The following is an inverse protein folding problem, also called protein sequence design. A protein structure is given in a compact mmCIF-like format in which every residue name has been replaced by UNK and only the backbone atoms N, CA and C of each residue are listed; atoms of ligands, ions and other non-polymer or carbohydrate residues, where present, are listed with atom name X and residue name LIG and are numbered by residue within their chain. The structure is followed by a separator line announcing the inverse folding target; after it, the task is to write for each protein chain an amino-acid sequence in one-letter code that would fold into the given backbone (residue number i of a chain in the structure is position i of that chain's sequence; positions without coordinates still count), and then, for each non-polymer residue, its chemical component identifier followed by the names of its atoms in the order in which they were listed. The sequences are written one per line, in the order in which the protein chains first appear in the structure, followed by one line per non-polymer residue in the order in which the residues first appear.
data_IF_609231416437
#
_entry.id   IF_609231416437
#
_cell.length_a   1.000
_cell.length_b   1.000
_cell.length_c   1.000
_cell.angle_alpha   90.00
_cell.angle_beta   90.00
_cell.angle_gamma   90.00
#
_symmetry.space_group_name_H-M   'P 1'
#
loop_
_entity.id
_entity.type
_entity.pdbx_description
1 polymer ?
#
# COMPACT_ATOMS: atom_id res chain seq x y z
N UNK A 1 8.80 19.68 -16.89
CA UNK A 1 8.08 19.19 -16.05
C UNK A 1 8.10 17.54 -16.39
N UNK A 2 8.39 17.05 -15.90
CA UNK A 2 8.48 15.36 -16.25
C UNK A 2 6.81 15.07 -16.55
N UNK A 3 6.39 13.83 -17.12
CA UNK A 3 5.30 13.36 -17.49
C UNK A 3 4.92 12.37 -16.11
N UNK A 4 6.03 11.57 -15.82
CA UNK A 4 5.98 10.83 -14.70
C UNK A 4 4.94 11.53 -13.61
N UNK A 5 5.64 13.25 -13.34
CA UNK A 5 5.14 13.56 -12.02
C UNK A 5 3.58 14.14 -12.48
N UNK A 6 3.19 14.31 -13.29
CA UNK A 6 1.78 14.91 -13.96
C UNK A 6 1.29 13.68 -13.72
N UNK A 7 1.35 12.10 -14.72
CA UNK A 7 0.42 10.94 -14.37
C UNK A 7 0.06 11.11 -12.72
N UNK A 8 1.78 10.74 -11.82
CA UNK A 8 1.36 10.61 -10.67
C UNK A 8 0.64 11.38 -9.80
N UNK A 9 0.21 12.81 -9.84
CA UNK A 9 -0.45 14.15 -9.67
C UNK A 9 -2.02 13.76 -10.16
N UNK A 10 -2.25 13.29 -11.21
CA UNK A 10 -3.53 12.69 -12.19
C UNK A 10 -3.78 12.24 -10.93
N UNK A 11 -2.72 10.80 -10.64
CA UNK A 11 -3.60 9.84 -9.78
C UNK A 11 -3.93 9.84 -8.26
N UNK A 12 -3.28 11.08 -7.76
CA UNK A 12 -3.31 11.68 -6.43
C UNK A 12 -4.28 12.27 -6.29
N UNK A 13 -5.15 12.82 -7.74
CA UNK A 13 -6.55 13.79 -7.13
C UNK A 13 -7.23 13.11 -7.88
N UNK A 14 -7.63 11.88 -8.83
CA UNK A 14 -8.66 10.83 -8.58
C UNK A 14 -8.98 9.95 -7.10
N UNK A 15 -7.29 9.83 -6.59
CA UNK A 15 -7.70 9.25 -5.09
C UNK A 15 -8.00 9.74 -4.28
N UNK A 16 -8.05 11.11 -4.07
CA UNK A 16 -8.68 12.05 -3.36
C UNK A 16 -10.07 12.67 -3.87
N UNK A 17 -10.41 12.42 -4.70
CA UNK A 17 -11.62 12.65 -4.96
C UNK A 17 -12.67 11.40 -4.95
N UNK A 18 -12.24 10.40 -4.53
CA UNK A 18 -12.80 8.85 -4.49
C UNK A 18 -13.16 8.22 -5.68
N UNK A 19 -12.13 8.22 -7.14
CA UNK A 19 -12.28 7.96 -8.23
C UNK A 19 -11.07 6.51 -8.05
N UNK A 20 -11.37 5.80 -7.19
CA UNK A 20 -9.97 4.86 -7.47
C UNK A 20 -9.36 4.16 -8.69
N UNK A 21 -10.19 3.81 -9.60
CA UNK A 21 -10.47 2.91 -10.62
C UNK A 21 -9.54 3.81 -11.41
N UNK A 22 -9.97 5.17 -11.66
CA UNK A 22 -9.59 6.02 -12.59
C UNK A 22 -7.84 6.08 -12.55
N UNK A 23 -7.75 6.46 -10.87
CA UNK A 23 -6.29 6.59 -10.08
C UNK A 23 -5.36 5.58 -10.69
N UNK A 24 -5.63 4.18 -10.95
CA UNK A 24 -5.36 3.26 -11.31
C UNK A 24 -4.58 3.36 -12.88
N UNK A 25 -5.28 4.20 -13.90
CA UNK A 25 -4.72 4.14 -15.08
C UNK A 25 -3.69 5.09 -15.04
N UNK A 26 -3.71 6.05 -14.46
CA UNK A 26 -2.75 7.60 -14.31
C UNK A 26 -1.71 6.13 -13.43
N UNK A 27 -1.50 5.93 -12.57
CA UNK A 27 -0.51 5.67 -11.37
C UNK A 27 0.01 4.32 -12.54
N UNK A 28 -0.50 3.27 -13.00
CA UNK A 28 0.01 2.42 -13.95
C UNK A 28 1.35 2.91 -14.95
N UNK A 29 0.45 4.21 -15.57
CA UNK A 29 1.70 4.71 -16.66
C UNK A 29 3.24 5.45 -15.95
N UNK A 30 2.65 5.64 -14.79
CA UNK A 30 3.77 6.62 -14.11
C UNK A 30 4.72 5.13 -13.40
N UNK A 31 4.29 4.02 -13.28
CA UNK A 31 4.86 2.96 -12.50
C UNK A 31 5.67 2.45 -13.77
N UNK A 32 5.26 2.28 -15.01
CA UNK A 32 6.13 2.04 -16.13
C UNK A 32 7.59 2.86 -16.45
N UNK A 33 7.72 4.12 -16.01
CA UNK A 33 8.31 5.21 -16.57
C UNK A 33 8.68 5.13 -15.07
N UNK A 34 9.15 5.65 -14.26
CA UNK A 34 9.72 5.09 -13.05
C UNK A 34 9.19 3.92 -11.58
N UNK A 35 9.59 2.88 -12.35
CA UNK A 35 9.15 1.34 -11.57
C UNK A 35 9.96 1.49 -10.16
N UNK A 36 10.85 2.17 -9.98
CA UNK A 36 11.40 2.28 -8.52
C UNK A 36 11.00 3.26 -7.47
N UNK A 37 10.28 3.85 -7.85
CA UNK A 37 9.86 4.92 -7.32
C UNK A 37 8.53 4.60 -6.00
N UNK A 38 9.11 4.57 -4.82
CA UNK A 38 8.20 3.80 -4.02
C UNK A 38 7.05 4.61 -3.93
N UNK A 39 7.04 6.09 -4.03
CA UNK A 39 6.03 6.94 -4.03
C UNK A 39 4.55 6.15 -4.61
N UNK A 40 4.55 6.10 -6.09
CA UNK A 40 4.25 5.49 -6.91
C UNK A 40 3.24 4.49 -6.53
N UNK A 41 4.53 3.61 -6.44
CA UNK A 41 3.71 2.16 -6.07
C UNK A 41 2.72 2.25 -4.67
N UNK A 42 2.69 3.00 -3.83
CA UNK A 42 2.49 3.36 -2.48
C UNK A 42 0.75 4.16 -2.63
N UNK A 43 0.67 4.77 -3.54
CA UNK A 43 -0.41 5.44 -4.28
C UNK A 43 -1.36 4.64 -5.23
N UNK A 44 -0.58 3.79 -6.15
CA UNK A 44 -1.04 2.15 -7.04
C UNK A 44 -1.65 1.48 -6.22
N UNK A 45 -0.85 1.18 -4.83
CA UNK A 45 -1.02 -0.18 -3.90
C UNK A 45 -2.68 0.32 -3.09
N UNK A 46 -2.93 1.45 -2.63
CA UNK A 46 -3.81 2.23 -2.30
C UNK A 46 -4.89 2.48 -2.92
N UNK A 47 -4.62 2.58 -4.37
CA UNK A 47 -6.01 2.99 -5.17
C UNK A 47 -6.69 1.47 -5.32
N UNK A 48 -5.49 0.49 -5.48
CA UNK A 48 -6.11 -1.12 -5.93
C UNK A 48 -6.97 -1.58 -4.60
N UNK A 49 -6.37 -1.32 -2.98
CA UNK A 49 -6.98 -1.87 -2.12
C UNK A 49 -8.57 -1.08 -1.88
N UNK A 50 -8.44 0.30 -2.65
CA UNK A 50 -10.05 0.74 -2.83
C UNK A 50 -10.82 -0.06 -3.66
N UNK A 51 -10.44 -0.16 -4.59
CA UNK A 51 -11.17 -1.49 -5.42
C UNK A 51 -11.46 -2.66 -5.03
N UNK A 52 -10.70 -2.89 -4.06
CA UNK A 52 -11.14 -4.41 -3.76
C UNK A 52 -10.50 -5.49 -4.24
N UNK A 53 -9.27 -5.30 -4.86
CA UNK A 53 -8.28 -5.70 -6.26
C UNK A 53 -6.64 -6.01 -4.91
N UNK A 54 -7.78 -6.54 -3.87
CA UNK A 54 -5.96 -6.99 -3.10
C UNK A 54 -4.56 -7.87 -2.88
N UNK A 55 -5.03 -8.56 -4.30
CA UNK A 55 -3.56 -9.12 -4.94
C UNK A 55 -2.45 -8.19 -5.26
N UNK A 56 -3.39 -7.25 -6.27
CA UNK A 56 -2.32 -6.38 -6.56
C UNK A 56 -1.91 -5.15 -6.12
N UNK A 57 -2.64 -4.77 -5.19
CA UNK A 57 -2.17 -4.22 -3.36
C UNK A 57 -0.67 -4.66 -3.08
N UNK A 58 -1.70 -5.89 -2.86
CA UNK A 58 -0.61 -6.52 -2.22
C UNK A 58 1.01 -6.55 -2.91
N UNK A 59 0.96 -6.93 -3.94
CA UNK A 59 2.18 -7.07 -5.28
C UNK A 59 3.10 -5.56 -5.17
N UNK A 60 1.95 -4.56 -4.86
CA UNK A 60 2.90 -3.01 -4.98
C UNK A 60 3.40 -2.85 -3.78
N UNK A 61 2.85 -3.44 -2.49
CA UNK A 61 3.55 -3.00 -1.18
C UNK A 61 4.73 -3.94 -0.95
N UNK A 62 4.73 -4.94 -1.46
CA UNK A 62 5.79 -5.82 -1.31
C UNK A 62 6.94 -5.39 -2.19
N UNK A 63 6.63 -4.54 -3.42
CA UNK A 63 7.60 -4.44 -4.20
C UNK A 63 8.20 -2.52 -3.36
N UNK A 64 7.83 -2.32 -2.61
CA UNK A 64 8.30 -1.12 -1.58
C UNK A 64 8.79 -1.95 -0.81
N UNK A 65 8.69 -2.59 0.00
CA UNK A 65 9.36 -3.16 1.20
C UNK A 65 11.24 -4.17 0.55
N UNK A 66 11.16 -4.30 -0.78
CA UNK A 66 12.52 -4.53 -1.98
C UNK A 66 13.05 -3.38 -1.34
N UNK A 67 12.50 -2.64 -2.02
CA UNK A 67 13.32 -0.95 -1.70
C UNK A 67 13.78 -0.25 -0.69
N UNK A 68 12.69 -0.57 0.46
CA UNK A 68 12.60 -0.20 1.84
C UNK A 68 12.32 -1.14 2.84
N UNK A 69 13.02 -2.07 3.30
CA UNK A 69 12.36 -3.35 3.84
C UNK A 69 11.98 -2.57 5.55
N UNK A 70 12.33 -1.32 6.07
CA UNK A 70 12.31 -0.73 7.39
C UNK A 70 10.47 0.00 6.99
N UNK A 71 10.20 0.22 6.03
CA UNK A 71 8.97 0.94 5.83
C UNK A 71 7.78 1.21 6.91
N UNK A 72 7.06 1.22 7.72
CA UNK A 72 6.09 0.82 8.64
C UNK A 72 4.81 0.67 8.01
N UNK A 73 4.98 2.02 6.75
CA UNK A 73 3.59 2.16 6.39
C UNK A 73 3.18 0.80 5.44
N UNK A 74 4.46 0.60 4.65
CA UNK A 74 4.33 -1.11 3.55
C UNK A 74 3.83 -2.15 4.18
N UNK A 75 4.33 -2.56 5.53
CA UNK A 75 4.45 -3.53 6.31
C UNK A 75 3.05 -3.08 6.69
N UNK A 76 2.02 -2.30 7.35
CA UNK A 76 1.17 -2.36 7.88
C UNK A 76 -0.48 -2.80 6.58
N UNK A 77 0.16 -1.88 4.88
CA UNK A 77 -0.67 -1.58 3.99
C UNK A 77 -0.72 -3.33 3.68
N UNK A 78 0.46 -3.77 3.78
CA UNK A 78 0.77 -5.31 3.62
C UNK A 78 -0.11 -6.27 3.95
N UNK A 79 -0.25 -5.78 5.68
CA UNK A 79 -0.90 -6.27 6.41
C UNK A 79 -2.37 -6.55 6.02
N UNK A 80 -2.93 -5.11 5.73
CA UNK A 80 -4.08 -5.04 5.30
C UNK A 80 -4.66 -5.99 3.92
N UNK A 81 -3.62 -5.70 3.09
CA UNK A 81 -4.16 -6.44 2.26
C UNK A 81 -3.98 -8.17 2.57
N UNK A 82 -3.25 -8.94 2.86
CA UNK A 82 -3.70 -10.18 3.30
C UNK A 82 -4.62 -10.59 4.16
N UNK A 83 -4.66 -9.55 5.17
CA UNK A 83 -6.09 -9.77 5.88
C UNK A 83 -7.64 -10.35 5.17
N UNK A 84 -7.36 -9.16 4.17
CA UNK A 84 -8.20 -9.49 3.14
C UNK A 84 -9.04 -10.53 2.31
N UNK A 85 -7.81 -11.17 1.87
CA UNK A 85 -7.42 -12.39 1.68
C UNK A 85 -7.39 -13.73 2.37
N UNK A 86 -7.38 -13.26 3.58
CA UNK A 86 -7.71 -14.50 4.63
C UNK A 86 -6.17 -14.69 5.09
N UNK A 87 -4.94 -14.50 4.76
CA UNK A 87 -3.92 -14.68 4.96
C UNK A 87 -3.50 -14.18 6.69
N UNK A 88 -4.13 -14.78 7.16
CA UNK A 88 -3.98 -14.25 8.82
C UNK A 88 -2.59 -14.16 9.46
N UNK A 89 -1.92 -15.08 9.22
CA UNK A 89 -1.00 -15.46 9.79
C UNK A 89 0.29 -14.65 9.52
N UNK A 90 0.49 -14.00 8.09
CA UNK A 90 1.29 -13.45 7.35
C UNK A 90 0.82 -12.12 7.65
N UNK A 91 -0.35 -12.11 7.93
CA UNK A 91 -0.87 -10.41 8.33
C UNK A 91 -0.46 -10.13 9.64
N UNK A 92 -0.81 -11.07 10.57
CA UNK A 92 0.28 -10.70 12.03
C UNK A 92 1.57 -10.22 12.05
N UNK A 93 2.09 -11.13 11.07
CA UNK A 93 3.99 -10.81 11.15
C UNK A 93 4.40 -9.77 10.23
N UNK A 94 3.37 -9.19 9.57
CA UNK A 94 3.35 -7.52 8.79
C UNK A 94 3.17 -6.44 9.60
N UNK A 95 1.90 -6.79 10.34
CA UNK A 95 1.54 -5.35 11.41
C UNK A 95 2.21 -5.74 13.05
N UNK A 96 3.28 -6.91 13.05
CA UNK A 96 4.22 -6.89 13.74
C UNK A 96 5.23 -5.72 13.90
N UNK A 97 6.10 -6.20 12.12
CA UNK A 97 6.83 -5.86 11.74
C UNK A 97 6.58 -3.78 11.58
N UNK A 98 5.41 -3.29 11.26
CA UNK A 98 4.86 -2.18 11.37
C UNK A 98 4.46 -1.30 12.76
N UNK A 99 3.96 -2.09 13.69
CA UNK A 99 4.39 -1.82 15.40
C UNK A 99 5.41 -1.90 15.30
N UNK A 100 7.00 -2.52 15.36
CA UNK A 100 8.28 -2.40 15.68
C UNK A 100 8.81 -1.78 15.42
N UNK A 101 8.35 -1.04 13.90
CA UNK A 101 9.17 0.18 13.38
C UNK A 101 8.62 1.66 13.92
N UNK A 102 6.98 1.68 14.21
CA UNK A 102 6.60 2.81 14.37
C UNK A 102 5.79 2.34 15.88
N UNK A 103 6.18 1.92 16.94
CA UNK A 103 5.47 1.52 18.14
C UNK A 103 4.68 2.57 19.04
N UNK A 104 4.85 4.37 18.20
CA UNK A 104 4.08 5.36 18.72
C UNK A 104 2.60 5.14 17.81
N UNK A 105 2.32 4.50 16.51
CA UNK A 105 1.08 4.47 16.37
C UNK A 105 0.31 3.31 16.77
N UNK A 106 -1.06 3.74 17.49
CA UNK A 106 -2.66 3.33 17.97
C UNK A 106 -2.82 2.57 16.67
N UNK A 107 -2.66 2.73 15.41
CA UNK A 107 -3.57 2.40 14.37
C UNK A 107 -2.87 1.07 14.12
N UNK A 108 -1.57 0.77 14.08
CA UNK A 108 -0.45 -0.41 13.91
C UNK A 108 -1.23 -1.34 14.87
N UNK A 109 -0.88 -0.80 16.34
CA UNK A 109 -1.10 -1.39 17.63
C UNK A 109 -2.66 -2.25 17.21
N UNK A 110 -3.80 -1.48 17.16
CA UNK A 110 -4.79 -2.01 17.19
C UNK A 110 -5.15 -2.75 16.15
N UNK A 111 -4.76 -2.81 14.92
CA UNK A 111 -4.65 -4.00 13.83
C UNK A 111 -4.15 -5.32 14.44
N UNK A 112 -3.12 -5.13 14.65
CA UNK A 112 -2.47 -6.39 15.14
C UNK A 112 -2.90 -6.92 16.34
N UNK A 113 -3.40 -6.48 17.44
CA UNK A 113 -4.37 -6.66 18.16
C UNK A 113 -6.09 -7.50 17.90
N UNK A 114 -6.26 -6.48 16.45
CA UNK A 114 -7.37 -7.44 16.18
C UNK A 114 -7.84 -8.51 15.43
N UNK A 115 -5.87 -8.94 14.39
CA UNK A 115 -6.18 -9.76 14.05
C UNK A 115 -5.90 -10.97 15.10
N UNK A 116 -4.96 -10.48 15.97
CA UNK A 116 -4.54 -11.89 16.75
C UNK A 116 -5.81 -12.17 17.69
N UNK A 117 -6.81 -11.50 17.90
CA UNK A 117 -7.76 -11.87 18.81
C UNK A 117 -8.52 -12.50 17.35
N UNK A 118 -8.92 -12.71 16.40
CA UNK A 118 -10.02 -13.16 15.13
C UNK A 118 -9.95 -14.86 15.70
#
# INVERSE_FOLDING_TARGET
MSETYDLFRQGQEHLARGRAAQATVALEKAKRREPEKASIREALGIAYFRIQRFSEAEAEFREILELQPVDHYAHFALGRCLEKQGKRDEAVGHYRMASFFRPQSEDYRRALEAVEAA
#
